data_IF_066443378426
#
_entry.id   IF_066443378426
#
_cell.length_a   1.000
_cell.length_b   1.000
_cell.length_c   1.000
_cell.angle_alpha   90.00
_cell.angle_beta   90.00
_cell.angle_gamma   90.00
#
_symmetry.space_group_name_H-M   'P 1'
#
loop_
_entity.id
_entity.type
_entity.pdbx_description
1 polymer ?
#
# COMPACT_ATOMS: atom_id res chain seq x y z
N UNK A 1 -13.77 41.28 -7.30
CA UNK A 1 -14.11 40.56 -6.00
C UNK A 1 -14.49 41.96 -4.84
N UNK A 2 -15.81 41.63 -4.07
CA UNK A 2 -15.79 43.15 -3.12
C UNK A 2 -15.29 42.38 -1.67
N UNK A 3 -14.37 43.59 -0.89
CA UNK A 3 -13.83 43.01 0.10
C UNK A 3 -14.91 42.72 1.03
N UNK A 4 -16.02 42.49 1.22
CA UNK A 4 -16.95 42.20 1.82
C UNK A 4 -17.41 40.46 1.34
N UNK A 5 -17.38 39.65 0.00
CA UNK A 5 -17.34 38.88 -0.48
C UNK A 5 -16.03 38.01 0.22
N UNK A 6 -15.36 38.74 0.14
CA UNK A 6 -13.92 37.75 0.57
C UNK A 6 -13.66 37.62 2.12
N UNK A 7 -14.15 38.86 2.87
CA UNK A 7 -14.44 38.37 4.82
C UNK A 7 -15.39 37.28 4.55
N UNK A 8 -16.29 37.19 3.68
CA UNK A 8 -17.65 36.05 3.34
C UNK A 8 -17.06 35.06 3.64
N UNK A 9 -16.11 34.53 2.15
CA UNK A 9 -15.65 33.66 2.08
C UNK A 9 -14.66 32.83 3.09
N UNK A 10 -13.86 33.84 3.57
CA UNK A 10 -13.23 33.57 4.59
C UNK A 10 -13.84 32.51 6.31
N UNK A 11 -14.68 33.36 6.36
CA UNK A 11 -15.55 33.29 7.68
C UNK A 11 -16.12 31.30 7.23
N UNK A 12 -16.93 31.41 5.67
CA UNK A 12 -17.23 30.11 5.49
C UNK A 12 -15.95 28.77 5.56
N UNK A 13 -14.97 29.33 4.95
CA UNK A 13 -13.77 28.10 4.91
C UNK A 13 -13.44 28.44 6.35
N UNK A 14 -13.66 29.20 7.31
CA UNK A 14 -12.79 28.74 8.92
C UNK A 14 -13.95 27.62 9.56
N UNK A 15 -15.14 27.71 9.53
CA UNK A 15 -16.21 27.20 9.44
C UNK A 15 -16.34 25.62 9.41
N UNK A 16 -15.82 25.31 8.19
CA UNK A 16 -15.89 24.51 7.50
C UNK A 16 -14.48 23.59 7.96
N UNK A 17 -13.41 23.90 8.17
CA UNK A 17 -12.00 23.51 8.91
C UNK A 17 -12.49 22.91 10.12
N UNK A 18 -13.03 24.48 10.63
CA UNK A 18 -13.84 24.12 12.40
C UNK A 18 -14.74 22.73 12.48
N UNK A 19 -15.45 22.80 11.33
CA UNK A 19 -16.70 21.28 11.87
C UNK A 19 -15.61 20.22 11.47
N UNK A 20 -15.07 20.25 10.24
CA UNK A 20 -14.21 18.67 9.57
C UNK A 20 -13.09 18.70 11.07
N UNK A 21 -12.36 19.25 11.09
CA UNK A 21 -11.64 18.92 12.60
C UNK A 21 -12.63 18.47 13.78
N UNK A 22 -13.25 19.04 14.06
CA UNK A 22 -14.10 18.60 15.40
C UNK A 22 -14.40 16.71 14.91
N UNK A 23 -14.96 16.85 13.42
CA UNK A 23 -15.52 15.55 13.16
C UNK A 23 -14.17 14.59 12.83
N UNK A 24 -12.97 14.59 12.68
CA UNK A 24 -11.77 13.80 12.55
C UNK A 24 -11.56 14.05 14.13
N UNK A 25 -12.02 14.57 15.24
CA UNK A 25 -11.47 14.19 16.79
C UNK A 25 -12.69 13.49 16.98
N UNK A 26 -13.88 12.90 16.97
CA UNK A 26 -15.17 12.28 17.22
C UNK A 26 -15.22 11.30 16.73
N UNK A 27 -14.69 10.30 17.65
CA UNK A 27 -14.59 8.28 17.84
C UNK A 27 -15.87 8.04 17.49
N UNK A 28 -17.04 8.92 17.55
CA UNK A 28 -18.17 8.56 18.18
C UNK A 28 -19.54 8.66 16.35
N UNK A 29 -18.91 9.61 15.46
CA UNK A 29 -19.31 9.96 13.77
C UNK A 29 -19.22 8.15 13.16
N UNK A 30 -20.90 8.86 12.29
CA UNK A 30 -20.62 7.86 11.04
C UNK A 30 -19.84 7.41 9.86
N UNK A 31 -19.43 6.51 9.85
CA UNK A 31 -17.51 6.42 8.73
C UNK A 31 -18.20 7.33 7.60
N UNK A 32 -19.45 7.63 7.06
CA UNK A 32 -19.90 8.72 5.64
C UNK A 32 -19.51 9.70 6.43
N UNK A 33 -19.81 10.53 7.50
CA UNK A 33 -19.16 11.74 7.75
C UNK A 33 -17.82 12.07 8.01
N UNK A 34 -17.38 11.29 8.54
CA UNK A 34 -15.60 10.74 8.86
C UNK A 34 -15.30 10.60 7.31
N UNK A 35 -15.23 9.94 6.21
CA UNK A 35 -15.10 10.04 4.90
C UNK A 35 -15.09 11.61 4.50
N UNK A 36 -16.39 12.41 5.14
CA UNK A 36 -16.80 13.49 4.01
C UNK A 36 -16.01 14.50 4.69
N UNK A 37 -15.30 14.62 5.76
CA UNK A 37 -14.53 15.29 6.63
C UNK A 37 -13.36 14.93 6.34
N UNK A 38 -12.82 13.76 5.88
CA UNK A 38 -11.12 13.76 5.26
C UNK A 38 -11.37 14.45 3.72
N UNK A 39 -12.06 14.16 2.83
CA UNK A 39 -12.15 14.14 1.38
C UNK A 39 -12.38 15.91 1.50
N UNK A 40 -13.29 16.57 2.27
CA UNK A 40 -13.14 18.41 2.60
C UNK A 40 -12.53 18.66 2.61
N UNK A 41 -10.86 18.25 3.36
CA UNK A 41 -10.03 18.99 3.96
C UNK A 41 -9.23 18.42 2.64
N UNK A 42 -9.04 17.33 1.99
CA UNK A 42 -8.29 17.16 0.66
C UNK A 42 -8.56 18.30 0.09
N UNK A 43 -10.08 18.55 -0.68
CA UNK A 43 -10.18 19.28 -1.69
C UNK A 43 -10.23 20.78 -1.11
N UNK A 44 -10.49 21.39 0.05
CA UNK A 44 -9.91 22.54 0.55
C UNK A 44 -8.17 23.03 1.41
N UNK A 45 -7.57 22.03 0.84
CA UNK A 45 -5.69 22.40 1.31
C UNK A 45 -5.79 23.85 0.71
N UNK A 46 -5.58 23.93 -0.44
CA UNK A 46 -5.68 24.67 -1.55
C UNK A 46 -6.37 26.38 -1.16
N UNK A 47 -7.07 26.54 -1.33
CA UNK A 47 -8.10 27.53 -0.10
C UNK A 47 -7.37 27.94 1.33
N UNK A 48 -7.26 26.91 2.13
CA UNK A 48 -6.85 26.68 3.24
C UNK A 48 -5.76 27.24 3.56
N UNK A 49 -4.55 27.03 2.89
CA UNK A 49 -3.34 28.09 2.34
C UNK A 49 -3.54 29.16 2.42
N UNK A 50 -4.13 29.53 0.97
CA UNK A 50 -3.98 30.94 1.19
C UNK A 50 -5.07 32.33 2.03
N UNK A 51 -5.57 31.51 2.81
CA UNK A 51 -6.64 32.02 3.58
C UNK A 51 -6.30 32.39 4.99
N UNK A 52 -6.07 31.07 5.81
CA UNK A 52 -5.15 30.61 6.90
C UNK A 52 -3.81 30.61 7.23
N UNK A 53 -3.23 30.89 6.05
CA UNK A 53 -1.40 30.11 6.22
C UNK A 53 -1.33 28.65 6.43
N UNK A 54 -0.03 28.60 6.01
CA UNK A 54 0.57 27.05 6.47
C UNK A 54 0.70 26.63 7.36
N UNK A 55 0.65 27.34 8.69
CA UNK A 55 0.35 27.11 9.91
C UNK A 55 -0.76 25.94 10.16
N UNK A 56 -2.07 26.64 9.65
CA UNK A 56 -3.23 25.82 10.08
C UNK A 56 -3.13 24.63 9.25
N UNK A 57 -2.37 24.59 7.88
CA UNK A 57 -2.33 23.08 7.02
C UNK A 57 -1.41 22.31 7.94
N UNK A 58 -0.58 22.19 9.27
CA UNK A 58 0.09 21.60 10.10
C UNK A 58 -0.96 21.20 10.79
N UNK A 59 -1.42 21.92 11.27
CA UNK A 59 -2.18 21.52 12.65
C UNK A 59 -3.55 20.44 11.74
N UNK A 60 -3.78 20.80 10.74
CA UNK A 60 -5.02 20.10 9.97
C UNK A 60 -4.41 18.56 9.74
N UNK A 61 -3.01 18.50 8.93
CA UNK A 61 -1.89 17.48 9.50
C UNK A 61 -1.87 16.33 10.45
N UNK A 62 -1.91 16.89 11.78
CA UNK A 62 -2.03 17.05 13.03
C UNK A 62 -3.21 15.88 12.95
N UNK A 63 -4.17 16.19 12.70
CA UNK A 63 -5.39 15.74 13.15
C UNK A 63 -5.55 14.51 12.07
N UNK A 64 -5.24 14.97 10.42
CA UNK A 64 -4.99 13.54 10.11
C UNK A 64 -4.65 12.27 10.88
N UNK A 65 -3.41 12.67 10.99
CA UNK A 65 -2.48 11.84 11.09
C UNK A 65 -3.03 10.83 12.80
N UNK A 66 -3.10 11.91 13.27
CA UNK A 66 -4.06 11.05 15.04
C UNK A 66 -4.99 10.56 14.26
N UNK A 67 -5.73 10.89 13.49
CA UNK A 67 -7.05 10.11 13.20
C UNK A 67 -7.08 8.81 12.25
N UNK A 68 -5.95 8.88 11.31
CA UNK A 68 -5.34 7.49 10.96
C UNK A 68 -5.12 7.02 11.48
N UNK A 69 -4.22 7.29 12.83
CA UNK A 69 -3.48 6.32 14.11
C UNK A 69 -4.42 5.68 14.74
N UNK A 70 -5.82 6.48 14.89
CA UNK A 70 -7.10 5.88 15.78
C UNK A 70 -7.70 4.78 14.87
N UNK A 71 -7.85 4.85 13.00
CA UNK A 71 -7.95 3.90 12.18
C UNK A 71 -7.79 3.04 12.18
N UNK A 72 -6.21 2.96 12.51
CA UNK A 72 -5.32 1.75 12.10
C UNK A 72 -5.60 0.85 13.53
N UNK A 73 -5.48 1.67 14.74
CA UNK A 73 -5.82 1.27 16.19
C UNK A 73 -7.25 0.45 16.18
N UNK A 74 -8.47 0.78 15.43
CA UNK A 74 -9.87 -0.01 15.72
C UNK A 74 -9.77 -0.54 14.47
N UNK A 75 -9.23 -0.86 13.61
CA UNK A 75 -8.91 -1.94 12.27
C UNK A 75 -8.51 -3.00 12.57
N UNK A 76 -7.79 -3.33 14.05
CA UNK A 76 -7.64 -4.46 14.54
C UNK A 76 -9.49 -5.38 14.71
N UNK A 77 -10.20 -4.54 15.09
CA UNK A 77 -11.41 -4.75 15.91
C UNK A 77 -12.86 -5.05 14.80
N UNK A 78 -12.85 -4.37 13.60
CA UNK A 78 -13.64 -4.29 12.53
C UNK A 78 -13.45 -4.29 11.08
N UNK A 79 -14.67 -4.26 10.02
CA UNK A 79 -15.39 -5.25 9.01
C UNK A 79 -14.66 -3.96 8.00
N UNK A 80 -14.80 -4.70 6.46
CA UNK A 80 -14.14 -4.35 4.91
C UNK A 80 -14.74 -2.58 4.73
N UNK A 81 -16.04 -2.41 5.33
CA UNK A 81 -15.99 -1.33 4.78
C UNK A 81 -15.23 -0.10 5.63
N UNK A 82 -14.55 -0.23 6.74
CA UNK A 82 -13.76 0.68 7.17
C UNK A 82 -12.18 1.23 5.76
N UNK A 83 -11.88 -0.17 5.42
CA UNK A 83 -10.49 -0.32 4.71
C UNK A 83 -11.04 0.68 3.25
N UNK A 84 -12.65 0.59 3.06
CA UNK A 84 -12.14 1.48 2.06
C UNK A 84 -12.43 3.06 2.36
N UNK A 85 -12.19 3.41 3.46
CA UNK A 85 -11.66 4.67 3.42
C UNK A 85 -9.80 5.43 3.45
N UNK A 86 -9.48 4.25 3.78
CA UNK A 86 -7.86 4.67 3.57
C UNK A 86 -7.44 5.06 2.08
N UNK A 87 -8.01 4.76 0.58
CA UNK A 87 -7.39 5.60 -0.27
C UNK A 87 -8.18 7.34 0.03
N UNK A 88 -9.15 7.58 1.07
CA UNK A 88 -9.74 9.17 1.27
C UNK A 88 -8.74 9.51 2.36
N UNK A 89 -8.11 8.83 2.81
CA UNK A 89 -7.20 9.24 4.07
C UNK A 89 -6.02 9.79 3.16
N UNK A 90 -4.76 8.51 2.55
CA UNK A 90 -4.00 8.90 1.27
C UNK A 90 -3.92 9.92 0.50
N UNK A 91 -4.90 10.28 -0.05
CA UNK A 91 -5.46 11.15 -0.70
C UNK A 91 -5.59 12.79 -0.09
N UNK A 92 -6.34 12.45 1.16
CA UNK A 92 -6.26 14.10 1.92
C UNK A 92 -4.81 14.35 2.24
N UNK A 93 -3.72 13.41 2.82
CA UNK A 93 -2.68 13.59 3.48
C UNK A 93 -1.87 14.22 1.98
N UNK A 94 -1.86 13.28 1.12
CA UNK A 94 -0.87 14.11 -0.29
C UNK A 94 -1.06 15.07 -0.87
N UNK A 95 -2.77 15.16 -0.84
CA UNK A 95 -2.98 16.96 -0.63
C UNK A 95 -1.70 17.73 -0.49
N UNK A 96 -2.25 18.07 1.01
CA UNK A 96 -2.19 18.67 2.41
C UNK A 96 -0.12 18.88 2.43
N UNK A 97 0.15 17.78 2.44
CA UNK A 97 1.97 17.44 1.94
C UNK A 97 2.50 18.13 0.84
N UNK A 98 1.94 18.23 -0.18
CA UNK A 98 1.85 18.98 -1.43
C UNK A 98 1.67 20.46 -1.22
N UNK A 99 1.39 20.71 -0.59
CA UNK A 99 1.05 21.98 -0.26
C UNK A 99 2.02 22.94 0.95
N UNK A 100 2.53 21.68 1.56
CA UNK A 100 3.62 22.23 2.91
C UNK A 100 5.02 22.35 1.89
N UNK A 101 5.47 23.67 2.47
CA UNK A 101 7.19 23.82 2.57
C UNK A 101 8.19 23.09 2.95
N UNK A 102 7.82 22.46 4.46
CA UNK A 102 8.83 21.95 4.69
C UNK A 102 8.54 20.06 4.47
N UNK A 103 9.55 19.51 4.89
CA UNK A 103 9.58 17.87 4.77
C UNK A 103 8.99 17.60 5.55
N UNK A 104 7.70 16.52 5.59
CA UNK A 104 7.32 15.94 6.98
C UNK A 104 7.86 14.49 6.98
N UNK A 105 9.35 14.58 7.35
CA UNK A 105 9.62 12.95 7.38
C UNK A 105 9.15 11.95 8.98
N UNK A 106 9.06 12.92 10.33
CA UNK A 106 8.29 12.70 11.46
C UNK A 106 7.34 11.85 10.67
N UNK A 107 6.48 12.30 9.87
CA UNK A 107 4.75 11.61 9.82
C UNK A 107 4.72 10.33 8.82
N UNK A 108 6.21 10.53 8.31
CA UNK A 108 6.48 9.23 7.28
C UNK A 108 5.61 7.42 7.62
N UNK A 109 6.07 7.41 9.42
CA UNK A 109 5.53 6.44 9.76
C UNK A 109 3.96 6.08 9.66
N UNK A 110 3.07 7.12 9.90
CA UNK A 110 1.38 6.93 9.80
C UNK A 110 1.41 6.45 8.58
N UNK A 111 1.94 7.26 7.32
CA UNK A 111 1.51 7.35 5.73
C UNK A 111 1.60 5.79 5.25
N UNK A 112 2.90 5.64 5.58
CA UNK A 112 3.69 3.94 5.45
C UNK A 112 2.70 2.98 5.97
N UNK A 113 2.20 3.38 7.19
CA UNK A 113 1.59 1.87 7.73
C UNK A 113 0.27 2.18 7.68
N UNK A 114 -0.43 2.96 6.90
CA UNK A 114 -1.87 3.69 6.34
C UNK A 114 -1.88 3.00 4.72
N UNK A 115 -0.76 2.82 4.32
CA UNK A 115 -0.28 2.19 2.82
C UNK A 115 -0.32 0.31 3.05
N UNK A 116 0.37 0.38 4.42
CA UNK A 116 0.78 -0.96 4.51
C UNK A 116 -0.77 -1.91 5.16
N UNK A 117 -1.11 -1.49 5.94
CA UNK A 117 -2.74 -2.06 5.86
C UNK A 117 -3.42 -1.57 4.72
N UNK A 118 -3.80 -0.64 4.11
CA UNK A 118 -3.99 -1.22 2.34
C UNK A 118 -4.09 -1.98 1.75
N UNK A 119 -2.20 -2.45 1.42
CA UNK A 119 -2.44 -2.93 0.80
C UNK A 119 -2.36 -5.08 1.54
N UNK A 120 -2.45 -4.92 2.74
CA UNK A 120 -2.82 -5.98 3.72
C UNK A 120 -4.52 -6.27 3.37
N UNK A 121 -5.51 -5.37 3.74
CA UNK A 121 -6.84 -5.45 2.99
C UNK A 121 -7.31 -5.29 1.42
N UNK A 122 -6.58 -4.83 0.56
CA UNK A 122 -6.72 -5.00 -1.07
C UNK A 122 -7.60 -6.13 -1.41
N UNK A 123 -7.31 -7.52 -0.66
CA UNK A 123 -7.72 -8.85 -1.43
C UNK A 123 -8.95 -8.82 -1.29
N UNK A 124 -9.50 -8.17 -0.09
CA UNK A 124 -11.08 -8.18 0.63
C UNK A 124 -11.58 -7.19 -0.39
N UNK A 125 -10.90 -6.01 -0.98
CA UNK A 125 -11.85 -4.94 -1.16
C UNK A 125 -12.27 -5.18 -2.16
N UNK A 126 -13.41 -4.52 -2.73
CA UNK A 126 -14.46 -4.58 -4.06
C UNK A 126 -13.57 -4.25 -5.39
N UNK A 127 -13.79 -4.88 -6.59
CA UNK A 127 -12.74 -4.15 -7.74
C UNK A 127 -13.60 -2.32 -7.83
N UNK A 128 -14.28 -1.89 -7.56
CA UNK A 128 -14.61 -0.81 -7.48
C UNK A 128 -13.34 -0.03 -6.95
N UNK A 129 -12.90 -0.60 -5.93
CA UNK A 129 -12.08 0.27 -5.31
C UNK A 129 -10.43 0.24 -5.38
N UNK A 130 -10.24 -0.14 -6.79
CA UNK A 130 -9.21 -0.25 -7.14
C UNK A 130 -8.62 0.73 -7.81
N UNK A 131 -9.84 2.18 -8.20
CA UNK A 131 -9.33 2.97 -9.65
C UNK A 131 -8.96 3.73 -8.10
N UNK A 132 -9.84 4.21 -6.82
CA UNK A 132 -9.70 4.85 -5.35
C UNK A 132 -8.26 4.57 -5.35
N UNK A 133 -8.42 3.39 -5.20
CA UNK A 133 -6.84 2.91 -4.36
C UNK A 133 -5.48 3.43 -5.19
N UNK A 134 -5.43 3.05 -6.60
CA UNK A 134 -4.22 3.43 -7.33
C UNK A 134 -4.06 4.25 -7.40
N UNK A 135 -5.19 5.44 -7.72
CA UNK A 135 -5.20 7.09 -8.16
C UNK A 135 -4.53 7.70 -6.54
N UNK A 136 -5.03 6.89 -5.31
CA UNK A 136 -4.79 7.56 -4.22
C UNK A 136 -2.89 7.72 -4.40
N UNK A 137 -2.52 6.19 -4.09
CA UNK A 137 -1.24 5.83 -4.32
C UNK A 137 -0.13 6.61 -5.54
N UNK A 138 -0.68 6.70 -6.57
CA UNK A 138 -0.11 7.59 -7.52
C UNK A 138 -0.17 8.79 -6.75
N UNK A 139 -1.07 9.45 -6.66
CA UNK A 139 -1.02 11.16 -5.47
C UNK A 139 0.13 11.11 -4.64
N UNK A 140 -0.26 10.23 -3.98
CA UNK A 140 1.23 10.26 -2.98
C UNK A 140 2.24 9.80 -3.56
N UNK A 141 2.61 9.25 -4.59
CA UNK A 141 4.03 8.99 -4.77
C UNK A 141 4.58 10.05 -5.80
N UNK A 142 3.43 10.62 -6.44
CA UNK A 142 4.22 11.68 -7.16
C UNK A 142 4.13 13.18 -5.73
N UNK A 143 3.65 13.11 -5.07
CA UNK A 143 3.56 14.38 -3.71
C UNK A 143 4.91 14.10 -3.13
N UNK A 144 5.32 12.62 -3.38
CA UNK A 144 6.51 12.30 -1.98
C UNK A 144 8.07 12.95 -2.98
N UNK A 145 7.77 12.33 -4.26
CA UNK A 145 8.97 12.71 -5.69
C UNK A 145 9.19 14.20 -5.16
N UNK A 146 8.15 14.81 -5.65
CA UNK A 146 8.50 16.43 -5.72
C UNK A 146 8.81 16.57 -4.11
N UNK A 147 8.94 15.99 -3.10
CA UNK A 147 9.69 16.28 -1.88
C UNK A 147 10.80 16.23 -2.00
N UNK A 148 11.57 15.32 -2.59
CA UNK A 148 12.57 14.57 -2.69
C UNK A 148 13.01 13.55 -2.07
N UNK A 149 14.24 13.20 -0.94
CA UNK A 149 13.98 11.80 -0.41
C UNK A 149 12.61 11.32 1.02
N UNK A 150 11.75 11.73 0.72
CA UNK A 150 10.52 11.69 1.25
C UNK A 150 9.94 10.21 0.34
N UNK A 151 10.22 9.81 -0.77
CA UNK A 151 9.85 8.91 -2.12
C UNK A 151 10.84 7.73 -1.74
N UNK A 152 12.41 8.29 -1.82
CA UNK A 152 13.37 7.06 -1.31
C UNK A 152 12.94 6.27 0.58
N UNK A 153 12.92 7.63 1.52
CA UNK A 153 12.05 6.85 2.67
C UNK A 153 11.06 5.84 2.74
N UNK A 154 9.93 6.39 1.78
CA UNK A 154 8.65 5.74 1.43
C UNK A 154 9.05 4.07 1.27
N UNK A 155 9.87 4.67 -0.45
CA UNK A 155 9.70 2.84 -0.81
C UNK A 155 10.54 2.08 0.16
N UNK A 156 11.52 2.51 0.65
CA UNK A 156 12.39 1.51 1.41
C UNK A 156 11.71 0.86 2.80
N UNK A 157 10.46 1.59 3.23
CA UNK A 157 9.78 1.37 4.35
C UNK A 157 8.71 0.17 3.78
N UNK A 158 8.07 0.72 2.65
CA UNK A 158 6.45 -0.05 2.70
C UNK A 158 7.09 -1.12 1.29
N UNK A 159 7.96 -0.90 0.05
CA UNK A 159 7.78 -2.20 -0.76
C UNK A 159 8.39 -3.41 -0.30
N UNK A 160 9.25 -3.59 0.12
CA UNK A 160 9.52 -4.89 0.63
C UNK A 160 8.44 -5.42 1.94
N UNK A 161 7.78 -4.96 2.30
CA UNK A 161 6.88 -5.25 3.45
C UNK A 161 5.59 -5.94 2.70
N UNK A 162 5.20 -4.76 2.07
CA UNK A 162 4.33 -4.93 0.90
C UNK A 162 4.05 -6.16 -0.17
N UNK A 163 5.37 -6.87 -0.42
CA UNK A 163 6.04 -8.01 -1.07
C UNK A 163 5.87 -8.98 -0.56
N UNK A 164 7.03 -8.84 0.62
CA UNK A 164 6.62 -10.11 1.84
C UNK A 164 5.31 -10.50 2.01
N UNK A 165 4.34 -9.42 2.47
CA UNK A 165 2.29 -9.65 2.81
C UNK A 165 1.69 -10.22 1.59
N UNK A 166 2.39 -10.11 0.23
CA UNK A 166 1.57 -10.07 -0.40
C UNK A 166 1.79 -12.26 -0.67
N UNK A 167 2.97 -12.08 -0.92
CA UNK A 167 4.02 -13.50 -1.56
C UNK A 167 3.75 -14.47 -0.01
N UNK A 168 3.80 -13.94 1.41
CA UNK A 168 3.71 -14.95 2.12
C UNK A 168 2.18 -15.53 2.39
N UNK A 169 1.20 -14.90 1.20
CA UNK A 169 0.08 -15.66 1.13
C UNK A 169 -0.01 -16.76 0.65
N UNK A 170 -1.07 -17.50 0.80
CA UNK A 170 -1.52 -18.87 -0.11
C UNK A 170 -0.41 -19.06 -1.76
N UNK A 171 -0.13 -19.73 -2.27
CA UNK A 171 0.52 -20.20 -3.25
C UNK A 171 -0.94 -20.33 -4.17
N UNK A 172 -0.91 -20.54 -5.25
CA UNK A 172 -1.81 -20.99 -6.65
C UNK A 172 -2.42 -22.54 -6.09
N UNK A 173 -1.30 -23.17 -6.23
CA UNK A 173 -1.92 -24.69 -6.13
C UNK A 173 -2.71 -25.04 -4.70
N UNK A 174 -2.22 -24.23 -3.76
CA UNK A 174 -2.75 -24.48 -2.18
C UNK A 174 -4.42 -23.51 -2.25
N UNK A 175 -4.50 -22.60 -3.05
CA UNK A 175 -5.51 -21.72 -3.20
C UNK A 175 -6.40 -22.98 -3.94
N UNK A 176 -6.27 -23.14 -5.12
CA UNK A 176 -6.41 -24.47 -5.86
C UNK A 176 -7.41 -25.73 -4.95
N UNK A 177 -6.58 -25.91 -4.66
CA UNK A 177 -7.04 -27.26 -3.43
C UNK A 177 -7.93 -27.48 -2.55
N UNK A 178 -7.58 -25.21 -2.06
CA UNK A 178 -8.61 -25.15 -0.60
C UNK A 178 -10.07 -24.97 -2.06
N UNK A 179 -10.27 -24.63 -2.81
CA UNK A 179 -11.22 -24.06 -3.66
C UNK A 179 -11.93 -25.41 -3.58
N UNK A 180 -11.15 -26.84 -3.94
CA UNK A 180 -11.58 -28.16 -3.94
C UNK A 180 -12.55 -28.57 -2.85
N UNK A 181 -11.75 -28.73 -1.89
CA UNK A 181 -12.38 -28.98 -0.44
C UNK A 181 -13.38 -29.04 0.17
N UNK A 182 -14.22 -27.46 0.03
CA UNK A 182 -15.09 -26.90 0.38
C UNK A 182 -15.43 -26.63 1.93
N UNK A 183 -15.39 -25.73 2.85
CA UNK A 183 -15.81 -25.21 3.96
C UNK A 183 -15.61 -23.67 3.80
N UNK A 184 -17.41 -23.11 3.73
CA UNK A 184 -17.27 -22.00 3.72
C UNK A 184 -17.56 -20.51 4.32
N UNK A 185 -16.47 -21.01 5.80
CA UNK A 185 -16.26 -20.49 6.45
C UNK A 185 -14.98 -19.48 6.44
N UNK A 186 -14.21 -20.18 6.18
CA UNK A 186 -12.62 -20.04 5.93
C UNK A 186 -12.12 -19.56 4.44
N UNK A 187 -13.19 -19.95 3.30
CA UNK A 187 -12.72 -19.87 1.73
C UNK A 187 -12.47 -18.03 1.51
N UNK A 188 -12.56 -17.29 1.91
CA UNK A 188 -12.35 -15.66 2.23
C UNK A 188 -10.14 -15.74 2.42
N UNK A 189 -9.89 -15.93 3.40
CA UNK A 189 -8.44 -15.79 3.29
C UNK A 189 -7.61 -16.95 2.78
N UNK A 190 -8.11 -18.32 2.18
CA UNK A 190 -7.63 -19.33 1.92
C UNK A 190 -7.58 -18.74 -0.20
N UNK A 191 -8.37 -18.15 -0.36
CA UNK A 191 -8.17 -17.66 -1.89
C UNK A 191 -7.35 -16.78 -2.15
N UNK A 192 -6.50 -15.77 -0.92
CA UNK A 192 -6.04 -14.71 -1.09
C UNK A 192 -4.64 -15.18 -1.55
N UNK A 193 -4.48 -14.99 -2.99
CA UNK A 193 -3.16 -15.02 -3.84
C UNK A 193 -2.54 -13.44 -4.45
N UNK A 194 -1.27 -14.26 -4.33
CA UNK A 194 -0.31 -12.70 -5.03
C UNK A 194 -1.43 -12.23 -6.56
N UNK A 195 -1.98 -12.99 -6.93
CA UNK A 195 -2.22 -12.59 -8.33
C UNK A 195 -3.73 -11.40 -8.42
N UNK A 196 -4.53 -10.66 -7.56
CA UNK A 196 -5.91 -10.13 -6.88
C UNK A 196 -4.51 -8.99 -7.12
N UNK A 197 -3.25 -8.60 -6.55
CA UNK A 197 -2.70 -7.68 -6.31
C UNK A 197 -1.81 -7.10 -8.20
N UNK A 198 -1.88 -8.29 -8.94
CA UNK A 198 -1.34 -7.75 -9.97
C UNK A 198 -1.75 -7.04 -10.88
N UNK A 199 -3.32 -6.51 -10.66
CA UNK A 199 -4.33 -5.29 -11.30
C UNK A 199 -3.76 -3.87 -10.71
N UNK A 200 -3.86 -4.11 -9.58
CA UNK A 200 -3.00 -2.96 -8.78
C UNK A 200 -1.39 -2.61 -8.95
N UNK A 201 -0.81 -3.69 -9.16
CA UNK A 201 0.39 -3.05 -9.39
C UNK A 201 0.82 -2.55 -10.44
N UNK A 202 0.46 -2.86 -11.58
CA UNK A 202 0.37 -2.89 -13.12
C UNK A 202 -0.30 -1.37 -13.38
N UNK A 203 -1.73 -1.06 -12.45
CA UNK A 203 -2.06 -0.05 -12.76
C UNK A 203 -1.25 1.22 -11.96
N UNK A 204 -0.78 1.31 -10.78
CA UNK A 204 0.46 2.01 -10.80
C UNK A 204 1.36 2.24 -11.04
N UNK A 205 1.76 1.63 -12.11
CA UNK A 205 3.24 1.79 -13.18
C UNK A 205 2.29 2.75 -14.98
N UNK A 206 0.90 2.80 -14.53
CA UNK A 206 0.29 3.50 -16.17
C UNK A 206 0.08 4.88 -15.61
N UNK A 207 0.04 5.60 -16.85
CA UNK A 207 0.00 7.39 -16.41
C UNK A 207 -1.65 7.53 -16.12
N UNK A 208 -1.69 8.25 -15.42
CA UNK A 208 -3.25 8.60 -14.92
C UNK A 208 -3.22 10.25 -15.25
N UNK A 209 -3.88 10.45 -16.64
CA UNK A 209 -4.09 11.57 -17.23
C UNK A 209 -5.30 12.81 -16.25
N UNK A 210 -6.07 12.03 -15.66
CA UNK A 210 -6.80 12.92 -14.47
C UNK A 210 -5.64 13.21 -13.42
N UNK A 211 -4.89 12.69 -12.92
CA UNK A 211 -4.05 13.61 -12.46
C UNK A 211 -2.92 14.57 -12.75
N UNK A 212 -2.99 14.77 -14.21
CA UNK A 212 -2.29 15.27 -14.61
C UNK A 212 -3.21 16.98 -14.51
N UNK A 213 -4.43 16.70 -14.72
CA UNK A 213 -5.31 17.98 -14.33
C UNK A 213 -4.96 18.66 -13.16
N UNK A 214 -5.04 17.85 -12.51
CA UNK A 214 -5.62 17.91 -10.64
C UNK A 214 -4.23 18.51 -10.10
N UNK A 215 -2.83 17.88 -10.72
CA UNK A 215 -1.36 18.52 -9.77
C UNK A 215 -0.96 19.30 -10.65
N UNK A 216 -0.49 20.20 -9.78
CA UNK A 216 -0.03 21.92 -11.09
C UNK A 216 1.55 20.91 -10.87
N UNK A 217 2.02 21.09 -12.35
CA UNK A 217 3.50 20.71 -12.78
C UNK A 217 3.65 19.27 -13.33
N UNK A 218 2.74 18.26 -12.47
CA UNK A 218 2.40 16.80 -12.67
C UNK A 218 1.92 16.41 -14.81
N UNK A 219 3.18 16.10 -14.92
CA UNK A 219 3.30 15.40 -16.59
C UNK A 219 3.43 14.25 -16.78
N UNK A 220 3.10 13.87 -18.34
CA UNK A 220 3.73 12.54 -18.27
C UNK A 220 4.84 12.08 -17.97
N UNK A 221 5.87 12.69 -18.31
CA UNK A 221 7.38 12.32 -18.28
C UNK A 221 7.45 12.14 -16.55
N UNK A 222 7.27 12.99 -15.71
CA UNK A 222 7.07 12.95 -14.25
C UNK A 222 6.69 11.55 -14.02
N UNK A 223 5.36 11.55 -14.17
CA UNK A 223 4.81 10.23 -13.49
C UNK A 223 5.16 9.00 -14.29
N UNK A 224 6.12 9.04 -15.73
CA UNK A 224 6.95 7.96 -15.72
C UNK A 224 8.03 7.63 -15.37
N UNK A 225 8.29 8.69 -14.93
CA UNK A 225 9.99 8.44 -13.77
C UNK A 225 9.88 7.78 -12.36
N UNK A 226 8.33 8.94 -11.82
CA UNK A 226 7.99 8.04 -10.52
C UNK A 226 7.83 6.67 -10.78
N UNK A 227 7.44 6.03 -11.52
CA UNK A 227 6.71 4.75 -11.58
C UNK A 227 8.30 3.52 -12.19
N UNK A 228 9.25 4.63 -13.40
CA UNK A 228 10.43 3.65 -13.23
C UNK A 228 11.03 3.77 -11.75
N UNK A 229 10.66 4.47 -11.17
CA UNK A 229 11.53 4.53 -9.34
C UNK A 229 11.10 3.72 -8.62
N UNK A 230 9.60 3.53 -8.86
CA UNK A 230 8.46 2.65 -8.21
C UNK A 230 9.17 1.09 -8.63
N UNK A 231 9.28 0.73 -9.82
CA UNK A 231 9.63 -0.12 -10.64
C UNK A 231 10.84 -0.77 -10.08
N UNK A 232 12.19 0.27 -9.92
CA UNK A 232 13.25 -0.26 -9.60
C UNK A 232 13.17 -0.66 -8.17
N UNK A 233 12.53 -0.14 -7.13
CA UNK A 233 12.56 -0.76 -6.30
C UNK A 233 11.85 -2.14 -5.48
N UNK A 234 10.80 -2.22 -6.80
CA UNK A 234 10.42 -3.74 -6.88
C UNK A 234 11.36 -4.64 -6.86
N UNK A 235 11.98 -4.48 -7.77
CA UNK A 235 13.10 -5.56 -8.42
C UNK A 235 14.32 -5.56 -7.29
N UNK A 236 14.85 -4.41 -6.81
CA UNK A 236 15.90 -3.94 -5.54
C UNK A 236 15.30 -4.83 -4.02
N UNK A 237 14.11 -4.49 -4.03
CA UNK A 237 13.46 -5.30 -3.19
C UNK A 237 13.27 -6.73 -2.89
N UNK A 238 13.30 -7.10 -3.92
CA UNK A 238 12.81 -8.62 -4.38
C UNK A 238 14.45 -9.25 -4.53
N UNK A 239 15.44 -8.56 -4.83
CA UNK A 239 16.52 -9.14 -4.90
C UNK A 239 17.40 -9.69 -3.44
N UNK A 240 16.59 -8.60 -2.55
CA UNK A 240 17.28 -8.42 -1.33
C UNK A 240 16.43 -9.15 -0.76
N UNK A 241 15.14 -9.21 -0.73
CA UNK A 241 14.15 -11.14 -0.06
C UNK A 241 14.74 -12.30 -0.56
N UNK A 242 14.85 -12.20 -2.12
CA UNK A 242 15.58 -13.95 -1.84
C UNK A 242 16.72 -13.70 -1.33
N UNK A 243 17.76 -12.52 -0.95
CA UNK A 243 19.17 -13.05 -1.14
C UNK A 243 18.84 -13.70 0.67
N UNK A 244 17.60 -12.74 1.38
CA UNK A 244 17.79 -13.41 3.10
C UNK A 244 16.64 -14.94 2.99
N UNK A 245 15.95 -15.19 1.75
CA UNK A 245 15.51 -16.74 1.66
C UNK A 245 16.22 -17.89 2.32
N UNK A 246 15.72 -18.99 3.31
CA UNK A 246 17.28 -20.21 3.80
C UNK A 246 16.41 -20.72 3.22
N UNK A 247 17.05 -21.28 1.96
CA UNK A 247 17.18 -23.09 1.48
C UNK A 247 18.05 -23.63 2.41
N UNK A 248 17.47 -24.62 3.13
CA UNK A 248 18.54 -25.74 3.36
C UNK A 248 17.94 -27.03 2.56
N UNK A 249 18.89 -27.29 1.52
CA UNK A 249 18.68 -28.73 1.07
C UNK A 249 18.22 -29.51 2.63
N UNK A 250 16.81 -29.96 2.42
CA UNK A 250 16.78 -31.22 2.90
C UNK A 250 17.13 -32.74 1.81
N UNK A 251 18.63 -32.71 2.41
CA UNK A 251 19.12 -33.81 1.89
C UNK A 251 18.03 -35.23 2.42
N UNK A 252 17.24 -35.83 1.48
CA UNK A 252 16.90 -37.04 1.36
C UNK A 252 17.82 -37.80 1.48
N UNK A 253 18.13 -38.49 2.62
CA UNK A 253 18.86 -39.56 2.69
C UNK A 253 18.25 -40.75 1.83
N UNK A 254 18.92 -41.76 0.99
CA UNK A 254 18.41 -42.58 0.08
C UNK A 254 17.92 -43.80 1.07
N UNK A 255 18.16 -43.90 2.07
CA UNK A 255 17.72 -44.75 2.88
C UNK A 255 16.23 -45.38 3.15
N UNK A 256 15.73 -44.63 2.97
CA UNK A 256 13.71 -44.39 3.24
C UNK A 256 13.16 -45.31 1.85
N UNK A 257 13.63 -45.48 1.11
CA UNK A 257 13.37 -46.47 0.08
C UNK A 257 13.04 -47.66 -0.30
N UNK A 258 13.83 -48.22 0.75
CA UNK A 258 13.91 -49.62 1.29
C UNK A 258 13.13 -50.06 1.96
N UNK A 259 12.03 -50.02 3.29
CA UNK A 259 11.88 -50.26 4.06
C UNK A 259 10.19 -50.06 3.93
N UNK A 260 9.16 -50.57 3.20
CA UNK A 260 7.98 -50.93 3.31
C UNK A 260 7.09 -50.76 4.89
N UNK A 261 7.73 -50.33 5.47
CA UNK A 261 6.81 -50.67 6.80
C UNK A 261 6.29 -48.67 7.19
N UNK A 262 5.31 -49.02 7.24
CA UNK A 262 4.10 -47.76 7.55
C UNK A 262 5.18 -46.52 8.22
N UNK A 263 4.69 -45.35 8.38
CA UNK A 263 5.20 -44.03 8.25
C UNK A 263 4.67 -43.26 9.51
N UNK A 264 4.60 -43.63 10.47
CA UNK A 264 4.20 -43.41 12.03
C UNK A 264 5.23 -42.83 12.97
N UNK A 265 6.30 -43.23 12.24
CA UNK A 265 7.81 -42.46 13.62
C UNK A 265 9.13 -41.94 12.70
N UNK A 266 9.15 -40.91 12.03
CA UNK A 266 10.51 -40.30 12.10
C UNK A 266 10.49 -38.62 12.94
N UNK A 267 10.47 -38.61 13.62
CA UNK A 267 11.57 -38.21 14.48
C UNK A 267 12.20 -36.17 14.36
N UNK A 268 11.59 -36.13 14.96
CA UNK A 268 12.48 -34.65 15.61
C UNK A 268 13.19 -33.97 14.36
N UNK A 269 12.44 -33.41 13.99
CA UNK A 269 13.18 -31.90 13.08
C UNK A 269 12.88 -30.84 13.54
N UNK A 270 13.74 -30.32 14.09
CA UNK A 270 13.16 -28.68 14.62
C UNK A 270 12.03 -27.96 14.31
N UNK A 271 10.47 -28.29 15.25
CA UNK A 271 9.32 -28.08 14.34
C UNK A 271 9.16 -25.94 14.19
N UNK A 272 10.57 -25.19 14.58
CA UNK A 272 10.50 -23.91 14.05
C UNK A 272 11.51 -24.09 13.12
N UNK A 273 12.40 -24.80 12.67
CA UNK A 273 13.19 -24.55 11.38
C UNK A 273 12.76 -25.16 10.31
N UNK A 274 11.72 -26.10 10.45
CA UNK A 274 11.10 -26.72 9.37
C UNK A 274 9.81 -25.77 8.51
N UNK A 275 9.33 -25.41 9.36
CA UNK A 275 7.89 -24.11 9.98
C UNK A 275 8.41 -22.69 8.47
N UNK A 276 9.96 -22.47 9.21
CA UNK A 276 10.75 -21.41 8.61
C UNK A 276 11.07 -21.97 6.66
N UNK A 277 11.41 -22.85 6.90
CA UNK A 277 12.12 -23.14 5.38
C UNK A 277 10.38 -23.88 5.16
N UNK A 278 9.61 -23.91 5.50
CA UNK A 278 8.32 -24.48 4.92
C UNK A 278 7.48 -23.22 4.17
N UNK A 279 7.69 -21.77 5.07
CA UNK A 279 7.52 -20.30 4.81
C UNK A 279 8.20 -19.69 3.61
N UNK A 280 9.34 -20.03 4.04
CA UNK A 280 10.08 -19.45 2.84
C UNK A 280 10.51 -19.81 1.17
N UNK A 281 9.94 -21.31 1.21
CA UNK A 281 10.22 -22.08 0.35
C UNK A 281 8.49 -21.51 -0.93
N UNK A 282 7.64 -21.07 0.14
CA UNK A 282 6.32 -20.47 0.03
C UNK A 282 6.33 -19.34 -0.74
N UNK A 283 7.27 -18.56 -0.35
CA UNK A 283 7.55 -17.23 -0.48
C UNK A 283 8.43 -17.08 -1.54
N UNK A 284 9.19 -17.59 -1.91
CA UNK A 284 9.95 -18.09 -3.18
C UNK A 284 9.19 -18.12 -4.48
N UNK A 285 8.40 -19.42 -4.20
CA UNK A 285 7.42 -19.96 -5.29
C UNK A 285 6.44 -18.23 -5.57
N UNK A 286 6.05 -18.19 -4.89
CA UNK A 286 4.68 -17.03 -4.96
C UNK A 286 5.62 -16.01 -5.49
N UNK A 287 6.85 -15.41 -5.30
CA UNK A 287 7.74 -14.55 -5.88
C UNK A 287 8.20 -14.60 -7.51
N UNK A 288 8.52 -16.10 -7.69
CA UNK A 288 9.16 -16.74 -8.91
C UNK A 288 7.49 -16.08 -9.58
N UNK A 289 6.50 -16.85 -9.24
CA UNK A 289 4.77 -16.45 -10.17
C UNK A 289 4.61 -15.09 -10.71
N UNK A 290 4.95 -14.49 -9.51
CA UNK A 290 4.54 -13.25 -9.53
C UNK A 290 5.53 -12.28 -10.55
N UNK A 291 6.66 -12.49 -10.65
CA UNK A 291 7.91 -11.64 -11.35
C UNK A 291 7.60 -12.40 -12.56
N UNK A 292 6.99 -13.71 -13.07
CA UNK A 292 6.77 -13.94 -14.65
C UNK A 292 5.18 -13.35 -14.95
N UNK A 293 4.68 -13.39 -13.56
CA UNK A 293 3.28 -12.53 -14.37
C UNK A 293 3.53 -10.90 -14.49
N UNK A 294 4.02 -10.65 -13.62
CA UNK A 294 4.47 -9.48 -13.85
C UNK A 294 5.54 -8.44 -14.79
N UNK A 295 6.02 -9.04 -14.63
CA UNK A 295 7.53 -8.18 -15.82
C UNK A 295 7.41 -8.43 -17.25
N UNK A 296 6.44 -9.38 -17.62
CA UNK A 296 6.34 -9.44 -19.20
C UNK A 296 5.80 -7.76 -19.83
N UNK A 297 4.46 -6.93 -18.98
CA UNK A 297 4.38 -6.08 -19.51
C UNK A 297 4.99 -4.66 -19.47
N UNK A 298 6.12 -4.82 -18.56
CA UNK A 298 6.82 -3.73 -18.36
C UNK A 298 8.38 -3.92 -18.46
N UNK A 299 8.77 -4.88 -19.96
CA UNK A 299 9.72 -5.02 -20.60
C UNK A 299 10.56 -3.81 -20.78
N UNK A 300 9.93 -2.79 -20.68
CA UNK A 300 10.87 -1.37 -21.32
C UNK A 300 11.44 -1.06 -19.55
N UNK A 301 11.14 -1.26 -18.63
CA UNK A 301 11.48 -0.65 -17.22
C UNK A 301 12.32 -1.70 -17.14
N UNK A 302 12.36 -2.91 -17.46
CA UNK A 302 13.19 -3.89 -17.05
C UNK A 302 14.90 -3.99 -18.04
N UNK A 303 14.60 -3.53 -18.88
CA UNK A 303 16.33 -3.50 -19.99
C UNK A 303 17.34 -2.79 -19.52
N UNK A 304 16.93 -2.11 -18.31
CA UNK A 304 18.80 -1.58 -17.66
C UNK A 304 19.00 -2.30 -16.67
N UNK A 305 17.52 -3.86 -16.22
CA UNK A 305 18.13 -4.25 -15.04
C UNK A 305 18.73 -6.03 -15.87
N UNK A 306 18.77 -6.16 -16.54
CA UNK A 306 19.20 -6.85 -18.20
C UNK A 306 20.87 -7.53 -17.24
N UNK A 307 21.67 -6.77 -17.81
CA UNK A 307 23.25 -6.66 -17.41
C UNK A 307 23.16 -6.58 -16.08
N UNK A 308 22.56 -6.63 -14.83
CA UNK A 308 22.79 -7.63 -13.65
C UNK A 308 22.34 -8.75 -12.96
N UNK A 309 21.26 -9.21 -13.98
CA UNK A 309 20.67 -10.52 -13.90
C UNK A 309 21.29 -11.72 -14.92
N UNK A 310 22.53 -11.33 -15.60
CA UNK A 310 23.10 -12.28 -16.36
C UNK A 310 24.61 -12.54 -16.32
N UNK A 311 24.98 -12.09 -14.71
CA UNK A 311 25.94 -12.36 -14.13
C UNK A 311 25.87 -13.95 -12.99
#
# INVERSE_FOLDING_TARGET
>A
VGEKDQQTAMRILKHFLKTSKESLTDSSLEERQLRLAVKTLAIFCDPFKEVLGEAELIVFLDTLDQSGENLLQRAVMFEEERYMLLPDYIDAWASVVGKLTYSPERRMQVICALVLKMFDAFPKCLATSLNAISRSLKKLFLTLDAKGELFDIFLDQTVSSILVTMCAKNTKAEAERAAETQEESSLGESLLTYEKYLALFRSLLEIDRKLNMEMAGVNCEVQLRVAARFFDEIILATIAILDRLQFQEIEQSPDVIQSGVESDNLMDVDIEGSAQIVGDRRLFVNFVDFLFDFLPPHSKFLTKWIPRFTV
#
